data_IF_042374694487
#
_entry.id   IF_042374694487
#
_cell.length_a   1.000
_cell.length_b   1.000
_cell.length_c   1.000
_cell.angle_alpha   90.00
_cell.angle_beta   90.00
_cell.angle_gamma   90.00
#
_symmetry.space_group_name_H-M   'P 1'
#
loop_
_entity.id
_entity.type
_entity.pdbx_description
1 polymer ?
#
# COMPACT_ATOMS: atom_id res chain seq x y z
N UNK A 1 -24.48 -16.85 -10.81
CA UNK A 1 -23.64 -15.90 -9.78
C UNK A 1 -22.76 -14.85 -10.26
N UNK A 2 -22.86 -13.62 -9.93
CA UNK A 2 -21.72 -12.24 -10.48
C UNK A 2 -20.83 -12.66 -9.24
N UNK A 3 -20.20 -13.08 -9.44
CA UNK A 3 -18.65 -13.25 -8.56
C UNK A 3 -17.95 -11.42 -8.34
N UNK A 4 -18.52 -10.79 -7.36
CA UNK A 4 -18.03 -9.57 -7.11
C UNK A 4 -16.41 -9.70 -7.38
N UNK A 5 -15.88 -9.32 -8.58
CA UNK A 5 -14.68 -9.25 -8.43
C UNK A 5 -14.04 -8.24 -7.21
N UNK A 6 -12.91 -8.69 -6.34
CA UNK A 6 -12.41 -8.00 -5.26
C UNK A 6 -12.04 -6.73 -5.62
N UNK A 7 -13.33 -5.50 -5.25
CA UNK A 7 -12.12 -3.88 -5.83
C UNK A 7 -10.73 -4.04 -5.06
N UNK A 8 -9.75 -3.88 -5.79
CA UNK A 8 -8.00 -3.46 -5.78
C UNK A 8 -8.58 -1.97 -5.15
N UNK A 9 -8.29 -1.87 -3.46
CA UNK A 9 -8.08 -0.05 -3.30
C UNK A 9 -6.32 -0.01 -3.83
N UNK A 10 -6.32 1.14 -4.35
CA UNK A 10 -4.64 1.50 -4.72
C UNK A 10 -4.72 2.88 -4.60
N UNK A 11 -3.15 3.38 -3.62
CA UNK A 11 -2.89 4.38 -3.07
C UNK A 11 -1.89 4.93 -3.52
N UNK A 12 -1.48 6.30 -4.03
CA UNK A 12 -0.71 6.41 -4.59
C UNK A 12 0.18 7.01 -3.24
N UNK A 13 1.18 6.59 -3.10
CA UNK A 13 2.52 6.26 -1.91
C UNK A 13 3.32 7.64 -2.33
N UNK A 14 3.62 7.69 -3.43
CA UNK A 14 5.06 8.57 -4.36
C UNK A 14 4.92 8.68 -5.64
N UNK A 15 5.81 9.37 -6.66
CA UNK A 15 5.22 9.45 -7.83
C UNK A 15 5.27 7.98 -8.53
N UNK A 16 6.18 7.15 -8.10
CA UNK A 16 6.59 5.80 -8.50
C UNK A 16 6.20 4.76 -7.79
N UNK A 17 5.27 4.76 -6.58
CA UNK A 17 5.50 3.79 -5.55
C UNK A 17 3.56 3.51 -5.16
N UNK A 18 2.54 2.46 -5.36
CA UNK A 18 1.35 2.68 -5.00
C UNK A 18 1.09 1.50 -3.81
N UNK A 19 0.48 1.80 -3.08
CA UNK A 19 0.34 0.82 -2.02
C UNK A 19 -1.33 0.20 -2.71
N UNK A 20 -1.39 -1.03 -2.60
CA UNK A 20 -2.92 -1.97 -2.96
C UNK A 20 -2.79 -2.79 -2.09
N UNK A 21 -4.01 -2.93 -1.28
CA UNK A 21 -4.89 -3.53 -0.95
C UNK A 21 -5.58 -4.93 -1.78
N UNK A 22 -5.69 -5.65 -1.03
CA UNK A 22 -5.82 -6.69 -2.30
C UNK A 22 -6.49 -8.07 -1.35
N UNK A 23 -7.13 -8.81 -1.59
CA UNK A 23 -7.68 -10.01 -0.33
C UNK A 23 -6.23 -10.74 0.27
N UNK A 24 -5.09 -10.68 -0.36
CA UNK A 24 -4.06 -11.32 0.28
C UNK A 24 -3.41 -10.26 1.18
N UNK A 25 -4.19 -9.14 1.38
CA UNK A 25 -3.15 -7.50 2.22
C UNK A 25 -2.52 -6.55 1.70
N UNK A 26 -1.83 -6.02 2.04
CA UNK A 26 -1.33 -4.61 1.80
C UNK A 26 0.05 -5.65 0.59
N UNK A 27 0.29 -4.42 -0.22
CA UNK A 27 1.45 -5.00 -1.25
C UNK A 27 1.78 -3.59 -1.82
N UNK A 28 2.76 -3.50 -1.83
CA UNK A 28 3.83 -2.51 -2.14
C UNK A 28 4.16 -2.51 -3.27
N UNK A 29 4.02 -1.66 -4.69
CA UNK A 29 4.16 -1.83 -6.16
C UNK A 29 4.93 -0.55 -6.59
N UNK A 30 6.26 -0.64 -7.20
CA UNK A 30 7.10 0.40 -7.44
C UNK A 30 6.75 0.46 -9.13
N UNK A 31 7.76 0.97 -9.90
CA UNK A 31 7.78 1.27 -11.22
C UNK A 31 7.88 -0.06 -11.75
N UNK A 32 7.13 -0.16 -12.99
CA UNK A 32 7.67 -1.18 -13.87
C UNK A 32 6.05 -2.22 -13.58
N UNK A 33 5.45 -2.19 -12.40
CA UNK A 33 4.54 -3.32 -11.67
C UNK A 33 5.46 -4.03 -10.91
N UNK A 34 6.57 -3.64 -10.23
CA UNK A 34 7.90 -4.36 -9.42
C UNK A 34 6.95 -4.55 -8.12
N UNK A 35 6.88 -5.96 -7.61
CA UNK A 35 6.60 -6.02 -6.03
C UNK A 35 7.71 -5.77 -5.38
N UNK A 36 7.39 -5.06 -4.11
CA UNK A 36 8.50 -4.43 -3.52
C UNK A 36 8.11 -5.02 -1.77
N UNK A 37 7.42 -5.39 -1.63
CA UNK A 37 6.51 -6.11 -0.36
C UNK A 37 5.28 -6.16 -0.04
N UNK A 38 4.99 -6.61 1.24
CA UNK A 38 3.66 -7.02 1.38
C UNK A 38 3.47 -7.54 3.15
N UNK A 39 2.82 -6.84 3.74
CA UNK A 39 2.58 -6.79 5.24
C UNK A 39 2.36 -8.63 5.43
N UNK A 40 1.98 -9.13 4.85
CA UNK A 40 1.59 -10.27 5.13
C UNK A 40 3.11 -11.05 5.38
N UNK A 41 4.34 -10.66 3.99
CA UNK A 41 5.37 -11.73 4.18
C UNK A 41 6.50 -10.56 4.99
N UNK A 42 6.69 -9.22 4.76
CA UNK A 42 8.10 -8.63 5.37
C UNK A 42 7.05 -7.06 5.62
N UNK A 43 6.65 -7.54 6.73
CA UNK A 43 5.98 -5.70 7.35
C UNK A 43 7.11 -4.70 7.95
N UNK A 44 8.23 -5.79 8.55
CA UNK A 44 8.88 -4.54 8.97
C UNK A 44 10.41 -4.65 8.01
N UNK A 45 10.12 -4.96 6.72
CA UNK A 45 10.96 -4.50 5.67
C UNK A 45 11.13 -3.01 4.94
N UNK A 46 12.52 -2.54 5.13
CA UNK A 46 12.43 -1.10 4.50
C UNK A 46 11.96 -0.79 3.26
N UNK A 47 11.42 0.13 3.27
CA UNK A 47 10.60 0.89 1.68
C UNK A 47 11.93 1.34 1.17
N UNK A 48 12.49 1.32 -0.11
CA UNK A 48 13.62 1.90 -0.79
C UNK A 48 12.45 3.26 -0.96
N UNK A 49 13.46 4.23 -0.66
CA UNK A 49 12.78 5.76 -1.47
C UNK A 49 11.60 6.35 -0.46
N UNK A 50 11.73 5.89 0.52
CA UNK A 50 10.52 6.38 1.54
C UNK A 50 11.29 6.69 3.05
N UNK A 51 12.55 6.99 3.03
CA UNK A 51 13.34 7.63 3.73
C UNK A 51 13.54 6.86 4.95
N UNK A 52 13.99 5.15 4.84
CA UNK A 52 14.05 4.20 5.34
C UNK A 52 13.07 3.86 6.31
N UNK A 53 11.66 4.41 6.53
CA UNK A 53 10.25 3.68 6.94
C UNK A 53 10.12 2.30 6.75
N UNK A 54 9.42 1.40 7.06
CA UNK A 54 9.06 0.45 7.23
C UNK A 54 7.95 0.19 6.26
N UNK A 55 7.35 -1.17 5.56
CA UNK A 55 6.69 -1.48 5.17
C UNK A 55 5.02 -1.18 5.89
N UNK A 56 4.83 -1.36 7.09
CA UNK A 56 3.94 -0.94 8.39
C UNK A 56 3.82 0.41 8.37
N UNK A 57 4.91 1.53 8.53
CA UNK A 57 4.63 2.86 8.65
C UNK A 57 4.38 3.45 7.58
N UNK A 58 4.77 3.25 6.56
CA UNK A 58 4.10 3.80 5.17
C UNK A 58 2.10 3.45 4.98
N UNK A 59 2.12 1.82 5.12
CA UNK A 59 0.39 1.43 5.43
C UNK A 59 -0.38 2.66 6.56
N UNK A 60 0.39 2.95 7.77
CA UNK A 60 0.09 3.75 8.61
C UNK A 60 -0.16 5.07 8.21
N UNK A 61 0.35 5.61 8.00
CA UNK A 61 0.88 7.17 6.65
C UNK A 61 -0.47 7.43 5.90
N UNK A 62 -0.53 6.36 4.86
CA UNK A 62 -1.65 6.38 4.16
C UNK A 62 -3.06 5.97 4.25
N UNK A 63 -2.91 4.89 5.48
CA UNK A 63 -4.37 5.64 6.23
C UNK A 63 -4.60 6.60 7.00
N UNK A 64 -3.75 6.96 7.52
CA UNK A 64 -3.81 8.09 8.32
C UNK A 64 -4.25 9.68 7.25
N UNK A 65 -3.39 9.35 6.71
CA UNK A 65 -3.49 10.30 5.12
C UNK A 65 -5.39 10.36 5.18
N UNK A 66 -5.64 9.13 4.74
CA UNK A 66 -6.82 9.10 4.07
C UNK A 66 -8.33 9.20 5.05
N UNK A 67 -7.94 8.60 6.31
CA UNK A 67 -9.15 8.85 7.05
C UNK A 67 -8.55 10.50 7.86
N UNK A 68 -7.64 10.98 7.61
CA UNK A 68 -7.70 12.57 7.70
C UNK A 68 -8.43 13.35 6.44
N UNK A 69 -8.27 12.85 5.57
CA UNK A 69 -9.26 13.25 4.23
C UNK A 69 -10.92 13.49 4.63
N UNK A 70 -11.15 12.65 5.94
CA UNK A 70 -12.98 11.98 5.75
C UNK A 70 -13.46 13.09 6.62
N UNK A 71 -13.11 14.09 7.11
CA UNK A 71 -13.74 15.46 7.70
C UNK A 71 -14.20 16.22 7.05
N UNK A 72 -15.24 15.94 5.67
CA UNK A 72 -16.19 17.03 5.58
C UNK A 72 -17.15 16.86 5.33
#
# INVERSE_FOLDING_TARGET
MSQEVPQVKRFQVEKDLVLSYNRKGWVLIGNDSEFIASDIINSNLRVPYKDGKTMLEVIEEVIAKNLGQTLD
#
